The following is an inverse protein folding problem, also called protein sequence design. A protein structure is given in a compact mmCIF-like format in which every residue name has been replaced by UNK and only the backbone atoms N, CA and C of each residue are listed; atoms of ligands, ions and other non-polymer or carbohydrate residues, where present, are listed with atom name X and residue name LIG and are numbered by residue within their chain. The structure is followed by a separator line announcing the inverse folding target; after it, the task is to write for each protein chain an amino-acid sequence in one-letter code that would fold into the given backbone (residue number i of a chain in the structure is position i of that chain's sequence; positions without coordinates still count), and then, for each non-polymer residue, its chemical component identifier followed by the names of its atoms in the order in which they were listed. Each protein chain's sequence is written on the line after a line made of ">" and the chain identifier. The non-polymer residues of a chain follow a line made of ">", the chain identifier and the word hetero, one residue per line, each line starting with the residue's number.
data_IF_972050844459
#
_entry.id   IF_972050844459
#
_cell.length_a   1.000
_cell.length_b   1.000
_cell.length_c   1.000
_cell.angle_alpha   90.00
_cell.angle_beta   90.00
_cell.angle_gamma   90.00
#
_symmetry.space_group_name_H-M   'P 1'
#
loop_
_entity.id
_entity.type
_entity.pdbx_description
1 polymer ?
#
# COMPACT_ATOMS: atom_id res chain seq x y z
N UNK A 1 6.57 -3.09 13.86
CA UNK A 1 5.86 -3.38 13.13
C UNK A 1 5.31 -1.50 13.16
N UNK A 2 4.73 -1.28 12.04
CA UNK A 2 4.04 0.19 11.65
C UNK A 2 3.38 0.34 10.85
N UNK A 3 2.15 0.37 11.19
CA UNK A 3 0.82 0.97 10.07
C UNK A 3 0.78 2.37 9.93
N UNK A 4 0.76 2.54 9.05
CA UNK A 4 0.90 4.52 8.23
C UNK A 4 -0.60 4.03 7.45
N UNK A 5 -1.95 4.96 8.02
CA UNK A 5 -2.91 5.41 7.03
C UNK A 5 -2.62 6.78 6.57
N UNK A 6 -2.84 6.90 5.09
CA UNK A 6 -3.20 8.15 3.96
C UNK A 6 -4.55 8.31 3.99
N UNK A 7 -5.35 9.09 5.11
CA UNK A 7 -6.46 9.58 4.99
C UNK A 7 -6.92 10.79 5.06
N UNK A 8 -7.83 10.96 3.79
CA UNK A 8 -8.44 12.12 3.55
C UNK A 8 -9.28 12.43 3.23
N UNK A 9 -10.60 13.44 3.12
CA UNK A 9 -11.73 13.81 2.78
C UNK A 9 -11.25 14.45 0.83
N UNK A 10 -10.39 15.12 0.62
CA UNK A 10 -9.99 16.25 -0.08
C UNK A 10 -9.44 15.36 -1.55
N UNK A 11 -9.77 15.36 -2.25
CA UNK A 11 -9.70 14.88 -3.84
C UNK A 11 -8.10 15.38 -3.75
N UNK A 12 -7.12 15.12 -4.25
CA UNK A 12 -5.60 16.10 -4.41
C UNK A 12 -4.81 16.16 -3.66
N UNK A 13 -4.84 15.73 -2.59
CA UNK A 13 -4.82 15.86 -1.29
C UNK A 13 -3.19 15.44 -0.83
N UNK A 14 -2.87 14.63 -2.43
CA UNK A 14 -1.35 13.74 -2.28
C UNK A 14 -1.20 12.46 -1.87
N UNK A 15 -2.18 11.87 -1.08
CA UNK A 15 -2.69 10.76 -0.19
C UNK A 15 -1.93 9.44 -1.24
N UNK A 16 -2.25 9.16 -2.43
CA UNK A 16 -1.76 8.17 -3.17
C UNK A 16 0.06 8.20 -3.38
N UNK A 17 0.41 9.57 -3.78
CA UNK A 17 1.32 10.25 -4.23
C UNK A 17 2.49 9.82 -2.82
N UNK A 18 2.15 10.19 -1.69
CA UNK A 18 2.73 10.14 -0.31
C UNK A 18 2.99 8.77 -0.07
N UNK A 19 1.68 7.69 -0.38
CA UNK A 19 1.89 6.74 0.26
C UNK A 19 3.34 5.81 -0.64
N UNK A 20 2.96 5.83 -1.96
CA UNK A 20 3.67 5.16 -3.09
C UNK A 20 5.60 5.76 -2.54
N UNK A 21 5.31 6.80 -2.33
CA UNK A 21 6.79 7.60 -2.07
C UNK A 21 7.75 7.24 -1.04
N UNK A 22 6.62 7.12 0.59
CA UNK A 22 6.98 6.29 1.83
C UNK A 22 7.25 4.81 1.92
N UNK A 23 6.42 4.00 1.16
CA UNK A 23 6.68 2.55 0.76
C UNK A 23 7.79 2.76 0.10
N UNK A 24 8.30 2.75 -1.00
CA UNK A 24 9.42 2.92 -1.58
C UNK A 24 10.60 3.04 -0.27
N UNK A 25 10.95 4.30 0.17
CA UNK A 25 11.45 4.74 0.90
C UNK A 25 11.97 4.04 1.97
N UNK A 26 10.89 3.50 2.62
CA UNK A 26 10.93 2.12 3.46
C UNK A 26 11.70 1.10 3.05
N UNK A 27 11.36 0.38 1.91
CA UNK A 27 11.44 -0.49 1.43
C UNK A 27 13.40 -0.30 0.98
N UNK A 28 13.72 0.82 0.45
CA UNK A 28 14.79 0.93 0.23
C UNK A 28 15.65 1.58 1.77
N UNK A 29 15.35 1.65 2.37
CA UNK A 29 15.81 1.61 3.89
C UNK A 29 16.29 0.45 4.73
N UNK A 30 16.14 -0.70 4.18
CA UNK A 30 15.85 -1.62 5.04
C UNK A 30 15.08 -2.15 6.05
N UNK A 31 13.57 -1.31 5.69
CA UNK A 31 12.30 -1.66 6.46
C UNK A 31 11.44 -2.78 6.13
N UNK A 32 11.69 -3.25 5.15
CA UNK A 32 11.02 -4.07 4.51
C UNK A 32 10.94 -5.77 5.50
N UNK A 33 9.97 -6.55 4.86
CA UNK A 33 8.94 -6.17 3.48
C UNK A 33 8.21 -5.41 3.54
N UNK A 34 7.84 -4.27 2.45
CA UNK A 34 7.13 -2.94 2.90
C UNK A 34 5.49 -3.71 1.67
N UNK A 35 4.13 -3.42 2.11
CA UNK A 35 3.06 -3.92 1.58
C UNK A 35 2.26 -2.35 1.34
N UNK A 36 1.91 -2.33 0.39
CA UNK A 36 1.16 -1.07 0.15
C UNK A 36 -0.47 -1.46 -0.09
N UNK A 37 -1.31 -1.05 0.18
CA UNK A 37 -2.71 -1.54 0.51
C UNK A 37 -3.62 -0.25 -0.25
N UNK A 38 -4.23 -0.85 -1.01
CA UNK A 38 -5.44 0.07 -1.81
C UNK A 38 -6.78 0.16 -1.74
N UNK A 39 -7.23 0.98 -0.49
CA UNK A 39 -8.49 0.54 -0.63
C UNK A 39 -9.66 1.61 -1.04
N UNK A 40 -9.06 2.65 -1.94
CA UNK A 40 -9.18 3.60 -2.22
C UNK A 40 -10.47 3.18 -3.91
N UNK A 41 -11.34 3.28 -3.58
CA UNK A 41 -12.70 2.76 -5.22
C UNK A 41 -11.96 3.40 -6.82
N UNK A 42 -11.09 4.59 -6.50
CA UNK A 42 -10.50 5.01 -8.35
C UNK A 42 -9.38 4.16 -8.69
N UNK A 43 -8.53 3.29 -7.15
CA UNK A 43 -7.55 2.74 -7.67
C UNK A 43 -6.25 3.40 -8.44
N UNK A 44 -6.25 4.61 -8.28
CA UNK A 44 -4.63 5.12 -8.64
C UNK A 44 -3.62 4.81 -8.33
N UNK A 45 -3.33 4.19 -6.75
CA UNK A 45 -2.18 4.03 -6.20
C UNK A 45 -1.73 2.56 -7.05
N UNK A 46 -3.10 1.68 -7.08
CA UNK A 46 -2.71 0.06 -7.88
C UNK A 46 -2.96 0.40 -9.30
N UNK A 47 -2.80 1.69 -10.36
CA UNK A 47 -2.78 1.97 -11.42
C UNK A 47 -1.27 2.70 -11.70
N UNK A 48 -0.96 3.26 -10.46
CA UNK A 48 0.71 3.56 -10.76
C UNK A 48 1.41 2.66 -10.34
N UNK A 49 1.38 1.84 -9.59
CA UNK A 49 2.09 0.48 -9.33
C UNK A 49 1.93 -0.30 -10.65
N UNK A 50 0.99 -0.58 -11.29
CA UNK A 50 1.12 -1.14 -12.47
C UNK A 50 1.42 -0.68 -13.52
N UNK A 51 1.98 0.49 -13.20
CA UNK A 51 2.81 0.99 -14.88
C UNK A 51 4.53 1.13 -14.66
N UNK A 52 4.77 0.56 -13.66
CA UNK A 52 6.00 0.62 -13.35
C UNK A 52 7.00 -0.78 -13.36
N UNK A 53 8.18 -1.10 -14.06
CA UNK A 53 8.51 -1.87 -14.05
C UNK A 53 9.42 -2.48 -12.77
N UNK A 54 9.49 -2.24 -11.62
CA UNK A 54 9.58 -2.67 -10.37
C UNK A 54 8.37 -3.34 -10.16
N UNK A 55 8.50 -4.54 -9.40
CA UNK A 55 7.67 -5.21 -8.07
C UNK A 55 7.69 -4.89 -7.08
N UNK A 56 8.37 -4.24 -6.55
CA UNK A 56 8.74 -3.49 -5.22
C UNK A 56 8.68 -2.20 -4.95
N UNK A 57 7.62 -1.67 -3.52
CA UNK A 57 7.17 -2.58 -2.54
C UNK A 57 5.71 -3.26 -2.95
N UNK A 58 5.45 -4.69 -2.87
CA UNK A 58 4.08 -5.37 -2.77
C UNK A 58 2.69 -4.24 -2.64
N UNK A 59 1.87 -5.13 -3.09
CA UNK A 59 0.56 -4.05 -3.89
C UNK A 59 -0.31 -5.10 -3.24
N UNK A 60 -1.50 -4.81 -2.02
CA UNK A 60 -2.69 -5.33 -2.13
C UNK A 60 -3.70 -4.41 -2.25
N UNK A 61 -4.34 -4.54 -3.42
CA UNK A 61 -5.67 -3.84 -3.69
C UNK A 61 -7.09 -4.63 -3.12
N UNK A 62 -7.54 -3.82 -2.13
CA UNK A 62 -8.23 -4.23 -1.29
C UNK A 62 -9.77 -3.47 -1.28
N UNK A 63 -11.15 -4.27 -1.10
CA UNK A 63 -12.38 -2.94 -0.85
C UNK A 63 -12.26 -3.40 0.47
N UNK A 64 -12.87 -2.20 1.08
CA UNK A 64 -12.99 -1.69 2.41
C UNK A 64 -13.48 -3.11 3.32
N UNK A 65 -14.94 -3.72 2.80
CA UNK A 65 -15.24 -5.21 3.50
C UNK A 65 -14.30 -6.51 2.95
N UNK A 66 -13.38 -6.23 2.32
CA UNK A 66 -12.65 -7.46 2.27
C UNK A 66 -11.06 -7.31 2.64
N UNK A 67 -10.79 -5.88 3.43
CA UNK A 67 -9.82 -5.85 3.82
C UNK A 67 -9.50 -6.64 5.11
N UNK A 68 -10.06 -6.88 6.09
CA UNK A 68 -9.93 -7.91 6.89
C UNK A 68 -9.23 -9.21 6.79
N UNK A 69 -9.83 -9.92 5.84
CA UNK A 69 -9.33 -11.23 5.38
C UNK A 69 -8.22 -10.77 4.41
N UNK A 70 -7.62 -9.88 3.41
CA UNK A 70 -6.64 -9.30 3.31
C UNK A 70 -5.77 -9.26 4.37
N UNK A 71 -5.58 -8.45 5.29
CA UNK A 71 -4.65 -7.94 6.16
C UNK A 71 -4.18 -10.03 6.67
N UNK A 72 -5.05 -10.68 7.05
CA UNK A 72 -4.67 -11.64 7.51
C UNK A 72 -3.92 -12.88 6.16
N UNK A 73 -4.44 -12.57 4.77
CA UNK A 73 -3.71 -13.26 3.99
C UNK A 73 -2.50 -12.70 3.68
N UNK A 74 -1.94 -11.36 4.26
CA UNK A 74 -0.88 -10.81 3.94
C UNK A 74 -0.28 -11.49 5.41
N UNK A 75 -0.74 -11.30 5.99
CA UNK A 75 0.25 -11.68 7.48
C UNK A 75 0.40 -13.07 7.18
N UNK A 76 -0.15 -14.29 6.90
CA UNK A 76 0.27 -15.25 6.45
C UNK A 76 1.49 -15.21 5.05
N UNK A 77 1.32 -14.15 3.95
CA UNK A 77 2.73 -14.19 3.32
C UNK A 77 4.33 -13.66 3.66
N UNK A 78 3.66 -13.72 5.38
CA UNK A 78 5.43 -12.87 5.88
C UNK A 78 5.25 -11.48 5.84
N UNK A 79 4.11 -10.68 5.85
CA UNK A 79 4.28 -9.56 6.29
C UNK A 79 4.03 -9.36 7.70
N UNK A 80 4.53 -8.49 8.54
CA UNK A 80 4.48 -7.73 10.03
C UNK A 80 2.99 -6.85 9.91
N UNK A 81 1.84 -7.58 10.12
CA UNK A 81 0.68 -6.64 9.98
C UNK A 81 -0.10 -6.61 11.64
#
# INVERSE_FOLDING_TARGET
>A
MKTLVLASQKGGAGKTTLAAHLAIAAELAGAGPVVLIDTDPQGSLSAWWNSRDANTPALAAAKLAELPAKLEALASAGFKL
#
